data_IF_509989642113
#
_entry.id   IF_509989642113
#
_cell.length_a   1.000
_cell.length_b   1.000
_cell.length_c   1.000
_cell.angle_alpha   90.00
_cell.angle_beta   90.00
_cell.angle_gamma   90.00
#
_symmetry.space_group_name_H-M   'P 1'
#
loop_
_entity.id
_entity.type
_entity.pdbx_description
1 polymer ?
#
# COMPACT_ATOMS: atom_id res chain seq x y z
N UNK A 1 7.68 4.77 2.29
CA UNK A 1 8.99 5.70 1.89
C UNK A 1 8.48 6.73 1.57
N UNK A 2 9.67 7.97 1.70
CA UNK A 2 8.91 9.33 1.52
C UNK A 2 10.42 9.81 0.44
N UNK A 3 9.56 10.41 -0.83
CA UNK A 3 10.08 10.93 -1.90
C UNK A 3 11.36 12.19 -1.53
N UNK A 4 12.40 12.45 -1.88
CA UNK A 4 13.33 13.11 -2.39
C UNK A 4 12.25 15.16 -1.83
N UNK A 5 11.15 14.92 -1.90
CA UNK A 5 10.18 16.14 -2.37
C UNK A 5 9.07 15.72 -1.64
N UNK A 6 7.88 16.98 -1.18
CA UNK A 6 6.96 16.92 -0.86
C UNK A 6 6.15 16.88 -2.09
N UNK A 7 4.70 16.46 -1.88
CA UNK A 7 3.63 16.73 -2.81
C UNK A 7 4.02 17.85 -3.47
N UNK A 8 4.30 18.52 -3.43
CA UNK A 8 4.24 20.02 -3.81
C UNK A 8 5.45 20.25 -4.81
N UNK A 9 6.68 19.59 -4.38
CA UNK A 9 7.75 19.16 -5.38
C UNK A 9 8.85 20.26 -4.54
N UNK A 10 8.46 21.04 -3.10
CA UNK A 10 9.53 21.55 -2.26
C UNK A 10 10.84 20.20 -1.57
N UNK A 11 11.71 20.56 -1.81
CA UNK A 11 12.91 19.88 -0.84
C UNK A 11 12.81 19.79 0.62
N UNK A 12 12.70 18.48 1.14
CA UNK A 12 12.73 18.28 2.92
C UNK A 12 13.62 18.50 3.33
N UNK A 13 13.71 18.91 4.89
CA UNK A 13 14.40 19.08 5.29
C UNK A 13 15.35 17.62 5.93
N UNK A 14 16.95 18.04 5.96
CA UNK A 14 18.16 16.65 5.85
C UNK A 14 17.64 15.58 6.68
N UNK A 15 16.77 16.39 7.81
CA UNK A 15 16.94 14.91 9.03
C UNK A 15 15.52 13.85 8.36
N UNK A 16 14.48 14.49 7.68
CA UNK A 16 13.61 13.79 6.62
C UNK A 16 14.01 12.81 6.11
N UNK A 17 15.50 12.87 5.51
CA UNK A 17 15.82 12.03 4.23
C UNK A 17 16.93 11.37 5.28
N UNK A 18 17.21 11.70 6.39
CA UNK A 18 17.91 10.15 6.73
C UNK A 18 16.93 9.39 7.30
N UNK A 19 15.60 9.78 7.89
CA UNK A 19 14.54 8.87 8.17
C UNK A 19 13.71 8.63 7.58
N UNK A 20 14.30 8.20 6.41
CA UNK A 20 13.54 7.34 5.23
C UNK A 20 13.62 5.95 5.11
N UNK A 21 12.32 5.49 5.49
CA UNK A 21 12.17 3.77 4.93
C UNK A 21 11.97 3.64 3.24
N UNK A 22 12.11 2.21 3.24
CA UNK A 22 12.16 1.97 1.79
C UNK A 22 10.49 1.41 1.33
N UNK A 23 10.53 1.11 0.38
CA UNK A 23 8.83 0.71 0.20
C UNK A 23 8.34 -0.53 0.39
N UNK A 24 9.30 -1.61 0.82
CA UNK A 24 9.44 -2.80 1.35
C UNK A 24 9.06 -2.75 2.73
N UNK A 25 9.96 -1.87 3.27
CA UNK A 25 9.50 -1.55 4.92
C UNK A 25 8.47 -0.88 5.47
N UNK A 26 7.75 0.11 4.29
CA UNK A 26 6.64 0.60 4.87
C UNK A 26 5.12 -0.03 4.53
N UNK A 27 5.92 -1.09 3.67
CA UNK A 27 4.46 -2.27 3.39
C UNK A 27 4.53 -3.43 4.17
N UNK A 28 5.42 -3.59 4.95
CA UNK A 28 5.83 -4.14 5.68
C UNK A 28 5.29 -3.84 7.49
N UNK A 29 5.21 -2.28 7.99
CA UNK A 29 4.87 -1.77 9.29
C UNK A 29 3.46 -1.64 8.64
N UNK A 30 2.76 -1.29 7.71
CA UNK A 30 1.45 -1.49 7.00
C UNK A 30 0.73 -2.27 7.38
N UNK A 31 1.17 -3.89 6.99
CA UNK A 31 0.38 -4.63 7.07
C UNK A 31 0.81 -5.59 8.23
N UNK A 32 1.98 -6.12 7.81
CA UNK A 32 2.09 -7.85 8.76
C UNK A 32 2.45 -6.70 10.09
N UNK A 33 3.67 -6.08 10.49
CA UNK A 33 4.22 -5.42 11.56
C UNK A 33 2.89 -4.50 12.36
N UNK A 34 2.08 -4.19 11.64
CA UNK A 34 0.56 -3.84 12.45
C UNK A 34 -0.02 -4.45 12.59
N UNK A 35 -0.16 -5.54 12.30
CA UNK A 35 -1.30 -6.72 12.40
C UNK A 35 -0.84 -7.49 13.77
N UNK A 36 0.46 -7.46 13.41
CA UNK A 36 1.38 -8.39 14.43
C UNK A 36 0.96 -7.66 16.13
N UNK A 37 1.42 -6.19 15.78
CA UNK A 37 1.37 -4.86 17.43
C UNK A 37 -0.17 -5.73 18.04
N UNK A 38 -1.17 -5.62 17.12
CA UNK A 38 -2.77 -5.30 17.54
C UNK A 38 -3.14 -7.06 17.35
N UNK A 39 -2.59 -8.08 17.66
CA UNK A 39 -2.78 -9.21 17.96
C UNK A 39 -3.70 -9.91 16.96
N UNK A 40 -3.77 -9.35 14.99
CA UNK A 40 -5.16 -9.49 14.28
C UNK A 40 -4.24 -10.74 13.32
N UNK A 41 -4.93 -11.51 12.69
CA UNK A 41 -4.89 -12.21 11.82
C UNK A 41 -4.63 -11.89 10.22
N UNK A 42 -4.61 -10.76 10.20
CA UNK A 42 -4.55 -10.16 8.70
C UNK A 42 -3.15 -9.64 8.28
N UNK A 43 -3.06 -8.90 7.35
CA UNK A 43 -1.72 -8.26 6.54
C UNK A 43 -0.67 -8.91 6.34
N UNK A 44 -0.94 -10.16 5.76
CA UNK A 44 -0.38 -11.17 5.41
C UNK A 44 -0.84 -12.14 4.22
N UNK A 45 -0.79 -12.28 3.00
CA UNK A 45 -1.19 -13.35 2.24
C UNK A 45 -0.56 -14.77 2.43
N UNK A 46 -1.24 -15.52 3.25
CA UNK A 46 -1.02 -16.95 3.66
C UNK A 46 -2.05 -17.22 3.98
N UNK A 47 -1.78 -18.88 3.91
CA UNK A 47 -3.15 -19.73 4.06
C UNK A 47 -3.51 -19.48 5.80
N UNK A 48 -4.26 -19.27 6.56
CA UNK A 48 -4.78 -19.01 7.92
C UNK A 48 -5.12 -17.70 8.04
N UNK A 49 -4.81 -16.52 7.79
CA UNK A 49 -5.13 -15.42 7.50
C UNK A 49 -5.99 -15.21 6.92
N UNK A 50 -6.79 -14.33 7.62
CA UNK A 50 -8.31 -13.13 6.87
C UNK A 50 -7.80 -12.81 5.46
N UNK A 51 -8.75 -13.35 4.65
CA UNK A 51 -9.03 -12.66 3.13
C UNK A 51 -8.83 -10.97 3.21
N UNK A 52 -8.49 -10.61 3.96
CA UNK A 52 -8.39 -8.95 4.26
C UNK A 52 -7.13 -8.27 3.22
N UNK A 53 -7.82 -7.96 1.84
CA UNK A 53 -6.26 -7.37 1.04
C UNK A 53 -7.05 -6.23 -0.05
N UNK A 54 -6.33 -5.12 -0.59
CA UNK A 54 -6.33 -4.48 -1.88
C UNK A 54 -5.74 -5.11 -3.45
N UNK A 55 -6.46 -4.88 -4.10
CA UNK A 55 -5.68 -4.95 -5.38
C UNK A 55 -5.43 -3.69 -5.92
N UNK A 56 -4.05 -3.81 -6.26
CA UNK A 56 -3.47 -2.26 -6.56
C UNK A 56 -3.89 -2.30 -8.20
N UNK A 57 -3.55 -0.84 -8.76
CA UNK A 57 -3.79 -0.63 -10.32
C UNK A 57 -2.01 -1.25 -10.89
N UNK A 58 -1.25 -1.19 -10.07
CA UNK A 58 0.32 -1.20 -10.90
C UNK A 58 0.85 -1.88 -9.26
N UNK A 59 2.08 -2.31 -9.26
CA UNK A 59 3.11 -2.76 -8.37
C UNK A 59 3.90 -1.72 -7.75
N UNK A 60 3.60 -1.09 -6.29
CA UNK A 60 4.69 -0.38 -5.90
C UNK A 60 6.02 -0.64 -5.63
N UNK A 61 6.46 -1.48 -5.64
CA UNK A 61 8.06 -1.95 -5.52
C UNK A 61 8.29 -2.38 -6.53
N UNK A 62 7.88 -1.90 -7.75
CA UNK A 62 8.47 -1.60 -9.18
C UNK A 62 7.91 -0.54 -10.12
N UNK A 63 7.30 1.09 -9.60
CA UNK A 63 7.42 2.11 -9.41
C UNK A 63 8.02 3.51 -9.04
N UNK A 64 8.60 4.43 -10.10
CA UNK A 64 8.82 5.62 -8.91
C UNK A 64 8.12 5.84 -8.05
N UNK A 65 8.91 6.68 -7.11
CA UNK A 65 8.31 7.09 -5.89
C UNK A 65 7.46 8.19 -5.84
N UNK A 66 7.38 8.71 -7.13
CA UNK A 66 6.50 10.05 -7.11
C UNK A 66 5.19 9.42 -8.07
N UNK A 67 5.54 8.44 -8.26
CA UNK A 67 3.72 7.35 -9.16
C UNK A 67 3.11 7.16 -7.98
N UNK A 68 3.61 6.53 -6.79
CA UNK A 68 2.90 5.80 -5.28
C UNK A 68 1.64 6.84 -5.48
N UNK A 69 1.93 8.11 -5.15
CA UNK A 69 0.53 8.83 -4.91
C UNK A 69 -0.53 8.83 -5.85
N UNK A 70 -0.65 8.38 -6.64
CA UNK A 70 -1.46 7.66 -8.38
C UNK A 70 -1.72 6.33 -8.05
N UNK A 71 -1.17 5.49 -7.50
CA UNK A 71 -1.79 4.52 -7.68
C UNK A 71 -3.41 4.27 -6.99
N UNK A 72 -4.31 3.66 -7.41
CA UNK A 72 -5.51 3.31 -7.22
C UNK A 72 -5.96 2.03 -6.24
N UNK A 73 -6.97 1.89 -5.27
CA UNK A 73 -7.13 0.74 -5.40
C UNK A 73 -8.05 0.27 -5.97
N UNK A 74 -8.22 -0.89 -7.32
CA UNK A 74 -9.06 -1.19 -8.09
C UNK A 74 -10.32 -2.26 -7.14
N UNK A 75 -9.33 -3.11 -6.38
CA UNK A 75 -10.48 -3.85 -5.48
C UNK A 75 -10.48 -3.81 -4.08
N UNK A 76 -10.77 -3.39 -3.29
CA UNK A 76 -10.75 -4.11 -1.43
C UNK A 76 -11.49 -5.49 -1.45
N UNK A 77 -11.33 -6.39 -0.42
CA UNK A 77 -11.69 -7.61 0.00
C UNK A 77 -11.68 -7.50 1.77
N UNK A 78 -12.88 -8.02 2.22
CA UNK A 78 -12.69 -7.85 3.60
C UNK A 78 -13.17 -9.23 3.80
N UNK A 79 -12.71 -9.98 4.63
CA UNK A 79 -12.87 -11.61 5.42
C UNK A 79 -13.64 -12.57 3.74
N UNK A 80 -12.84 -12.03 3.00
CA UNK A 80 -12.92 -12.66 1.80
C UNK A 80 -14.19 -12.35 0.40
N UNK A 81 -15.16 -10.93 1.41
CA UNK A 81 -16.09 -10.16 0.35
C UNK A 81 -15.58 -9.09 -0.51
N UNK A 82 -16.07 -9.28 -1.50
CA UNK A 82 -15.38 -7.88 -2.25
C UNK A 82 -16.74 -6.44 -1.47
N UNK A 83 -16.00 -5.52 -1.49
CA UNK A 83 -16.51 -4.31 -0.71
C UNK A 83 -16.53 -3.28 -1.46
N UNK A 84 -15.41 -3.04 -2.06
CA UNK A 84 -15.50 -1.95 -2.83
C UNK A 84 -14.48 -2.67 -4.45
N UNK A 85 -15.24 -1.81 -5.63
CA UNK A 85 -14.35 -2.13 -6.69
C UNK A 85 -14.69 -0.76 -7.49
N UNK A 86 -13.70 -0.53 -7.97
CA UNK A 86 -13.27 0.31 -8.96
C UNK A 86 -14.16 0.32 -10.25
N UNK A 87 -14.93 1.17 -10.81
CA UNK A 87 -16.27 0.92 -11.74
C UNK A 87 -15.05 1.09 -13.02
N UNK A 88 -13.98 2.05 -12.56
CA UNK A 88 -13.12 2.37 -14.30
C UNK A 88 -12.77 0.88 -14.97
N UNK A 89 -12.42 -0.36 -14.44
CA UNK A 89 -12.51 -1.47 -15.08
C UNK A 89 -13.57 -2.39 -15.59
N UNK A 90 -15.09 -2.31 -15.50
CA UNK A 90 -16.15 -2.62 -15.93
C UNK A 90 -16.79 -2.58 -16.98
N UNK A 91 -15.53 -2.48 -17.92
CA UNK A 91 -15.52 -2.37 -19.75
C UNK A 91 -14.16 -3.50 -20.07
N UNK A 92 -14.30 -4.55 -19.56
CA UNK A 92 -14.43 -5.86 -20.22
C UNK A 92 -14.44 -6.95 -19.58
N UNK A 93 -15.64 -7.26 -19.31
CA UNK A 93 -16.13 -8.85 -19.62
C UNK A 93 -17.53 -9.17 -20.14
#
# INVERSE_FOLDING_TARGET
AISPKDLEGKELPDWVRKERIGIEEALKIFTEEASHALHEKKGQIKQGMQADFVVLSENPLKLPIQKIPSLQALQTYLDGQLVYADNAGSSQI
#
